data_IF_633300572343
#
_entry.id   IF_633300572343
#
_cell.length_a   1.000
_cell.length_b   1.000
_cell.length_c   1.000
_cell.angle_alpha   90.00
_cell.angle_beta   90.00
_cell.angle_gamma   90.00
#
_symmetry.space_group_name_H-M   'P 1'
#
loop_
_entity.id
_entity.type
_entity.pdbx_description
1 polymer ?
#
# COMPACT_ATOMS: atom_id res chain seq x y z
N UNK A 1 24.04 -17.35 44.88
CA UNK A 1 23.12 -15.97 44.78
C UNK A 1 21.68 -16.54 44.89
N UNK A 2 20.73 -16.19 46.31
CA UNK A 2 19.37 -16.82 46.02
C UNK A 2 18.51 -15.79 45.47
N UNK A 3 18.15 -15.81 44.41
CA UNK A 3 16.98 -15.13 43.71
C UNK A 3 15.93 -15.41 43.94
N UNK A 4 15.12 -14.43 44.63
CA UNK A 4 13.66 -14.81 45.11
C UNK A 4 12.93 -14.98 44.72
N UNK A 5 11.23 -15.46 44.56
CA UNK A 5 10.64 -16.26 43.75
C UNK A 5 9.91 -14.84 43.20
N UNK A 6 9.85 -13.47 43.84
CA UNK A 6 8.92 -12.70 43.69
C UNK A 6 10.03 -11.66 42.58
N UNK A 7 11.32 -12.10 42.58
CA UNK A 7 12.51 -11.35 41.70
C UNK A 7 12.20 -11.80 40.24
N UNK A 8 12.24 -13.46 40.12
CA UNK A 8 11.74 -14.32 39.09
C UNK A 8 10.39 -13.77 38.47
N UNK A 9 8.95 -13.69 39.36
CA UNK A 9 7.86 -13.18 39.06
C UNK A 9 7.94 -12.03 38.32
N UNK A 10 8.42 -10.80 38.79
CA UNK A 10 9.01 -10.01 38.31
C UNK A 10 9.75 -9.68 36.56
N UNK A 11 10.57 -10.77 36.42
CA UNK A 11 11.40 -10.57 35.26
C UNK A 11 10.49 -11.49 34.26
N UNK A 12 9.86 -12.66 34.64
CA UNK A 12 8.79 -12.80 33.58
C UNK A 12 7.29 -11.93 32.96
N UNK A 13 7.03 -10.95 34.32
CA UNK A 13 5.90 -9.94 34.11
C UNK A 13 6.32 -8.87 33.12
N UNK A 14 7.71 -8.49 33.35
CA UNK A 14 8.60 -7.67 32.51
C UNK A 14 8.74 -8.52 31.10
N UNK A 15 9.01 -9.83 30.98
CA UNK A 15 9.36 -10.18 29.58
C UNK A 15 7.90 -10.42 28.56
N UNK A 16 6.98 -10.66 29.38
CA UNK A 16 5.26 -9.98 29.11
C UNK A 16 4.95 -9.21 28.30
N UNK A 17 5.61 -8.06 29.14
CA UNK A 17 5.13 -6.83 28.63
C UNK A 17 5.90 -6.50 27.21
N UNK A 18 7.45 -7.09 27.32
CA UNK A 18 8.09 -6.52 25.97
C UNK A 18 7.61 -7.55 24.71
N UNK A 19 7.09 -8.49 24.97
CA UNK A 19 6.41 -9.50 23.86
C UNK A 19 5.13 -8.68 23.29
N UNK A 20 4.30 -8.13 24.30
CA UNK A 20 2.93 -7.13 23.56
C UNK A 20 3.24 -5.98 23.29
N UNK A 21 4.50 -5.47 22.99
CA UNK A 21 4.68 -4.29 22.23
C UNK A 21 5.33 -4.50 20.47
N UNK A 22 6.01 -5.46 20.72
CA UNK A 22 6.28 -6.14 19.45
C UNK A 22 5.38 -6.43 18.00
N UNK A 23 3.62 -5.93 18.43
CA UNK A 23 2.80 -6.27 17.50
C UNK A 23 2.16 -5.38 16.80
N UNK A 24 2.81 -4.31 17.12
CA UNK A 24 2.49 -2.53 16.18
C UNK A 24 3.17 -2.36 15.31
N UNK A 25 2.88 -2.90 14.35
CA UNK A 25 3.33 -2.44 12.91
C UNK A 25 2.61 -2.68 11.76
N UNK A 26 1.74 -2.15 11.27
CA UNK A 26 1.29 -2.77 9.99
C UNK A 26 2.56 -2.42 9.06
N UNK A 27 2.99 -4.03 8.47
CA UNK A 27 4.22 -4.42 7.89
C UNK A 27 4.59 -3.80 6.61
N UNK A 28 3.68 -3.11 6.23
CA UNK A 28 4.39 -2.10 5.52
C UNK A 28 3.49 -0.57 5.56
N UNK A 29 4.67 0.34 4.76
CA UNK A 29 4.71 1.96 4.83
C UNK A 29 3.81 2.71 3.85
N UNK A 30 3.74 2.66 2.88
CA UNK A 30 2.90 3.08 1.85
C UNK A 30 2.39 1.84 1.05
N UNK A 31 0.64 2.60 0.84
CA UNK A 31 0.19 1.15 -0.21
C UNK A 31 -0.87 0.62 0.44
N UNK A 32 -1.33 -0.49 -0.17
CA UNK A 32 -1.38 -0.50 -1.04
C UNK A 32 -1.78 0.18 -2.09
N UNK A 33 -1.04 0.58 -3.60
CA UNK A 33 -1.45 0.94 -4.58
C UNK A 33 -1.69 0.11 -6.04
N UNK A 34 -2.51 0.62 -6.49
CA UNK A 34 -2.49 -0.22 -7.85
C UNK A 34 -2.53 0.49 -8.96
N UNK A 35 -1.47 -0.05 -9.49
CA UNK A 35 -0.98 0.28 -10.75
C UNK A 35 -2.23 0.28 -12.51
N UNK A 36 -1.74 -0.68 -12.91
CA UNK A 36 -2.26 -1.00 -14.25
C UNK A 36 -3.62 -1.96 -13.93
N UNK A 37 -4.93 -1.90 -14.45
CA UNK A 37 -5.42 -2.71 -14.37
C UNK A 37 -6.15 -3.44 -15.68
N UNK A 38 -5.73 -4.08 -16.79
CA UNK A 38 -6.14 -4.76 -17.56
C UNK A 38 -7.17 -5.58 -17.87
N UNK A 39 -7.64 -6.32 -19.10
CA UNK A 39 -8.08 -7.02 -19.54
C UNK A 39 -8.44 -8.72 -18.42
N UNK A 40 -7.13 -9.08 -18.35
CA UNK A 40 -6.20 -10.20 -18.05
C UNK A 40 -5.57 -10.36 -16.97
N UNK A 41 -4.57 -8.94 -16.24
CA UNK A 41 -3.81 -8.71 -15.32
C UNK A 41 -4.22 -7.15 -14.80
N UNK A 42 -3.46 -7.34 -13.31
CA UNK A 42 -3.43 -6.22 -12.67
C UNK A 42 -1.93 -6.17 -11.75
N UNK A 43 -1.48 -4.90 -11.59
CA UNK A 43 -0.48 -4.63 -10.89
C UNK A 43 -0.90 -3.97 -9.37
N UNK A 44 -0.41 -4.31 -8.71
CA UNK A 44 -0.28 -3.93 -7.00
C UNK A 44 1.01 -3.53 -6.81
N UNK A 45 0.79 -2.43 -5.79
CA UNK A 45 2.54 -1.61 -5.29
C UNK A 45 1.95 -1.58 -4.08
N UNK A 46 3.29 -1.46 -3.06
CA UNK A 46 3.60 -1.17 -1.50
C UNK A 46 5.21 -0.79 -1.45
N UNK A 47 5.13 -0.23 -0.35
CA UNK A 47 5.94 -0.08 0.33
C UNK A 47 6.40 -0.76 1.99
N UNK A 48 7.23 -1.33 2.02
CA UNK A 48 7.23 -2.34 2.88
C UNK A 48 8.43 -1.43 4.09
N UNK A 49 8.13 -2.45 5.23
CA UNK A 49 9.20 -2.40 6.31
C UNK A 49 10.48 -2.63 6.05
N UNK A 50 11.52 -2.51 6.43
CA UNK A 50 12.65 -3.31 6.73
C UNK A 50 12.50 -4.72 7.85
N UNK A 51 11.38 -4.59 8.72
CA UNK A 51 11.31 -6.44 9.20
C UNK A 51 10.42 -6.59 8.49
N UNK A 52 9.76 -6.62 7.61
CA UNK A 52 9.04 -7.81 6.15
C UNK A 52 10.25 -8.51 5.90
N UNK A 53 9.66 -10.19 6.49
CA UNK A 53 10.39 -11.15 5.91
C UNK A 53 9.82 -11.73 5.11
N UNK A 54 8.63 -11.69 4.49
CA UNK A 54 7.25 -12.31 4.05
C UNK A 54 6.04 -11.54 3.55
N UNK A 55 6.19 -11.42 2.51
CA UNK A 55 4.70 -10.62 1.46
C UNK A 55 3.99 -11.66 0.55
N UNK A 56 2.83 -11.61 0.54
CA UNK A 56 2.20 -12.16 -0.49
C UNK A 56 0.53 -11.36 -0.38
N UNK A 57 0.04 -11.53 -1.71
CA UNK A 57 -1.29 -10.81 -2.44
C UNK A 57 -2.43 -12.42 -1.99
N UNK A 58 -3.44 -12.15 -1.16
CA UNK A 58 -4.34 -13.35 -1.52
C UNK A 58 -5.32 -12.47 -2.38
N UNK A 59 -6.03 -12.90 -3.21
CA UNK A 59 -6.95 -12.32 -4.17
C UNK A 59 -7.99 -13.42 -4.94
N UNK A 60 -9.26 -13.21 -5.19
CA UNK A 60 -10.29 -13.99 -5.36
C UNK A 60 -11.54 -13.03 -6.24
N UNK A 61 -12.34 -13.67 -6.55
CA UNK A 61 -13.17 -13.41 -7.34
C UNK A 61 -14.43 -12.59 -6.45
N UNK A 62 -14.80 -11.74 -6.37
CA UNK A 62 -15.60 -10.92 -5.23
C UNK A 62 -16.90 -12.00 -5.14
N UNK A 63 -17.21 -12.13 -3.68
CA UNK A 63 -18.10 -13.49 -3.44
C UNK A 63 -18.60 -14.94 -3.75
N UNK A 64 -16.88 -15.15 -4.55
CA UNK A 64 -16.41 -16.53 -4.46
C UNK A 64 -15.36 -16.69 -3.97
N UNK A 65 -15.01 -17.05 -2.60
CA UNK A 65 -14.00 -16.97 -1.89
C UNK A 65 -13.01 -18.19 -2.00
N UNK A 66 -13.57 -19.72 -3.09
CA UNK A 66 -13.00 -20.69 -2.69
C UNK A 66 -12.34 -20.46 -4.38
N UNK A 67 -12.29 -19.16 -4.76
CA UNK A 67 -11.54 -19.29 -5.97
C UNK A 67 -10.39 -18.37 -6.28
N UNK A 68 -9.79 -18.52 -4.76
CA UNK A 68 -8.15 -18.17 -4.41
C UNK A 68 -6.80 -18.59 -4.70
N UNK A 69 -6.38 -17.00 -4.88
CA UNK A 69 -5.37 -17.40 -5.58
C UNK A 69 -4.16 -17.14 -4.87
N UNK A 70 -2.94 -17.37 -4.57
CA UNK A 70 -1.76 -16.34 -3.40
C UNK A 70 -0.71 -16.26 -4.59
N UNK A 71 -0.35 -15.08 -4.64
CA UNK A 71 1.16 -14.42 -4.87
C UNK A 71 1.83 -14.00 -4.18
N UNK A 72 2.92 -14.64 -4.01
CA UNK A 72 4.10 -14.68 -2.87
C UNK A 72 5.33 -13.38 -3.35
N UNK A 73 5.94 -12.86 -2.69
CA UNK A 73 7.05 -11.65 -3.46
C UNK A 73 8.02 -12.60 -3.11
N UNK A 74 8.70 -12.59 -4.17
CA UNK A 74 10.23 -13.81 -4.53
C UNK A 74 11.35 -13.19 -4.25
N UNK A 75 11.76 -11.30 -3.79
CA UNK A 75 13.14 -10.66 -4.06
C UNK A 75 12.63 -10.58 -2.91
N UNK A 76 14.25 -9.63 -2.14
CA UNK A 76 15.06 -9.22 -1.46
C UNK A 76 13.94 -8.17 -0.60
N UNK A 77 13.85 -8.24 0.75
CA UNK A 77 12.73 -7.23 1.33
C UNK A 77 13.65 -6.24 2.18
N UNK A 78 14.96 -6.85 3.15
CA UNK A 78 15.53 -6.35 3.79
C UNK A 78 16.33 -5.02 2.96
N UNK A 79 15.63 -3.93 2.97
CA UNK A 79 16.16 -2.83 2.47
C UNK A 79 15.46 -1.71 2.52
N UNK A 80 16.11 -0.44 2.70
CA UNK A 80 15.22 0.95 2.64
C UNK A 80 14.47 1.05 1.56
N UNK A 81 13.30 1.93 2.39
CA UNK A 81 12.10 2.22 0.89
C UNK A 81 11.64 1.70 0.16
N UNK A 82 11.73 0.22 0.93
CA UNK A 82 11.53 -1.08 -0.04
C UNK A 82 10.38 -0.91 -1.15
N UNK A 83 9.91 -0.42 -2.14
CA UNK A 83 9.07 -0.58 -3.02
C UNK A 83 8.71 -1.96 -3.75
N UNK A 84 7.78 -2.94 -3.74
CA UNK A 84 7.45 -4.03 -4.23
C UNK A 84 6.12 -4.21 -4.72
N UNK A 85 6.56 -4.92 -6.05
CA UNK A 85 5.06 -5.43 -7.01
C UNK A 85 4.75 -6.65 -6.77
N UNK A 86 3.67 -6.76 -7.41
CA UNK A 86 3.01 -7.62 -7.47
C UNK A 86 2.26 -7.47 -9.02
N UNK A 87 2.59 -8.63 -9.81
CA UNK A 87 1.91 -8.87 -11.11
C UNK A 87 0.87 -10.31 -11.05
N UNK A 88 -0.58 -9.60 -10.86
CA UNK A 88 -1.61 -10.52 -11.32
C UNK A 88 -1.96 -10.85 -12.41
N UNK A 89 -1.73 -12.38 -13.04
CA UNK A 89 -1.98 -12.54 -14.08
C UNK A 89 -3.25 -13.62 -14.32
N UNK A 90 -3.51 -14.15 -15.36
CA UNK A 90 -4.78 -14.93 -15.74
C UNK A 90 -6.40 -14.67 -14.95
N UNK A 91 -6.67 -13.35 -15.29
CA UNK A 91 -7.58 -12.92 -14.32
C UNK A 91 -8.75 -12.94 -15.54
N UNK A 92 -9.63 -13.30 -15.27
CA UNK A 92 -11.18 -13.27 -16.14
C UNK A 92 -11.71 -12.17 -16.26
N UNK A 93 -11.94 -11.39 -17.66
CA UNK A 93 -12.08 -10.35 -18.11
C UNK A 93 -13.63 -10.12 -17.21
N UNK A 94 -13.91 -8.30 -17.30
CA UNK A 94 -14.77 -7.67 -16.41
C UNK A 94 -15.60 -8.21 -15.37
N UNK A 95 -14.15 -8.89 -14.31
CA UNK A 95 -14.83 -9.51 -13.38
C UNK A 95 -13.84 -8.92 -12.19
N UNK A 96 -14.72 -8.54 -10.69
CA UNK A 96 -14.52 -8.27 -9.88
C UNK A 96 -13.93 -9.08 -9.08
N UNK A 97 -12.38 -8.49 -8.06
CA UNK A 97 -11.68 -9.65 -7.13
C UNK A 97 -11.49 -8.70 -5.88
N UNK A 98 -11.77 -9.38 -5.26
CA UNK A 98 -11.47 -8.73 -3.77
C UNK A 98 -9.76 -9.62 -3.36
N UNK A 99 -9.07 -8.79 -3.20
CA UNK A 99 -7.97 -8.68 -2.20
C UNK A 99 -7.44 -8.38 -0.90
N UNK A 100 -6.23 -8.93 -0.35
CA UNK A 100 -5.96 -9.29 0.79
C UNK A 100 -4.11 -8.52 0.94
N UNK A 101 -3.68 -7.90 1.47
CA UNK A 101 -2.45 -7.94 1.50
C UNK A 101 -1.76 -9.04 3.01
N UNK A 102 -0.85 -10.06 2.89
CA UNK A 102 -0.73 -10.66 4.82
C UNK A 102 1.15 -10.36 4.47
N UNK A 103 1.72 -9.72 5.36
CA UNK A 103 2.92 -9.69 5.80
C UNK A 103 3.40 -10.53 6.97
N UNK A 104 4.84 -10.94 6.95
CA UNK A 104 4.99 -11.53 8.21
C UNK A 104 4.47 -12.97 8.31
N UNK A 105 3.28 -13.59 7.73
CA UNK A 105 1.89 -14.23 8.68
C UNK A 105 1.27 -13.78 9.33
N UNK A 106 1.38 -12.66 9.98
CA UNK A 106 0.66 -11.70 10.95
C UNK A 106 -1.00 -11.92 10.16
N UNK A 107 -2.08 -12.09 10.19
CA UNK A 107 -3.02 -12.17 10.09
C UNK A 107 -3.47 -10.88 11.05
N UNK A 108 -3.74 -9.96 10.14
CA UNK A 108 -4.21 -8.84 10.92
C UNK A 108 -5.29 -8.68 11.88
N UNK A 109 -5.44 -8.59 12.87
CA UNK A 109 -6.95 -8.55 13.65
C UNK A 109 -8.37 -8.34 12.50
N UNK A 110 -8.14 -7.44 11.82
CA UNK A 110 -9.03 -7.23 10.63
C UNK A 110 -7.94 -7.41 9.39
N UNK A 111 -8.06 -8.07 8.63
CA UNK A 111 -7.84 -7.28 7.17
C UNK A 111 -8.06 -6.62 6.25
N UNK A 112 -7.90 -5.96 6.03
CA UNK A 112 -7.94 -4.85 5.09
C UNK A 112 -8.49 -5.39 4.02
N UNK A 113 -9.99 -5.66 3.33
CA UNK A 113 -9.78 -6.07 1.82
C UNK A 113 -9.89 -4.95 0.83
N UNK A 114 -9.30 -4.85 -0.16
CA UNK A 114 -9.52 -4.12 -1.18
C UNK A 114 -10.07 -4.95 -2.65
N UNK A 115 -10.47 -4.37 -3.96
CA UNK A 115 -11.05 -4.66 -4.97
C UNK A 115 -10.20 -3.72 -6.15
N UNK A 116 -11.02 -4.34 -7.40
CA UNK A 116 -10.35 -4.01 -8.23
C UNK A 116 -10.98 -5.12 -9.53
N UNK A 117 -11.49 -4.34 -10.11
CA UNK A 117 -11.95 -4.83 -11.56
C UNK A 117 -11.55 -4.79 -13.08
N UNK A 118 -11.02 -5.92 -13.72
CA UNK A 118 -10.77 -6.08 -14.98
C UNK A 118 -11.36 -5.22 -16.01
N UNK A 119 -11.04 -4.96 -16.52
CA UNK A 119 -11.70 -4.02 -18.26
C UNK A 119 -12.35 -5.97 -18.96
N UNK A 120 -13.22 -5.48 -19.65
CA UNK A 120 -14.28 -6.37 -20.36
C UNK A 120 -13.55 -6.37 -22.08
N UNK A 121 -13.53 -7.16 -22.70
CA UNK A 121 -13.61 -7.19 -23.78
C UNK A 121 -14.59 -6.75 -24.63
N UNK A 122 -14.20 -5.63 -24.97
CA UNK A 122 -15.43 -4.88 -25.94
C UNK A 122 -15.07 -4.60 -27.98
N UNK A 123 -13.58 -4.75 -27.81
CA UNK A 123 -13.18 -4.87 -29.11
C UNK A 123 -13.88 -5.57 -29.96
N UNK A 124 -14.47 -5.06 -30.81
CA UNK A 124 -15.05 -5.83 -32.07
C UNK A 124 -16.11 -6.50 -31.95
N UNK A 125 -16.82 -6.56 -30.46
CA UNK A 125 -17.97 -7.15 -29.89
C UNK A 125 -19.34 -6.00 -29.40
N UNK A 126 -18.78 -4.61 -28.97
CA UNK A 126 -19.76 -3.98 -28.59
C UNK A 126 -19.25 -2.37 -28.72
N UNK A 127 -19.78 -1.23 -28.92
CA UNK A 127 -19.17 -0.18 -28.22
C UNK A 127 -18.04 0.04 -26.93
N UNK A 128 -17.54 1.16 -27.46
CA UNK A 128 -16.53 1.26 -26.01
C UNK A 128 -17.26 1.43 -24.86
N UNK A 129 -16.65 1.14 -23.26
CA UNK A 129 -17.81 1.71 -22.50
C UNK A 129 -17.59 3.52 -22.23
N UNK A 130 -18.63 4.15 -21.89
CA UNK A 130 -18.11 5.27 -21.34
C UNK A 130 -17.28 4.75 -19.98
N UNK A 131 -16.51 6.09 -19.48
CA UNK A 131 -15.81 5.94 -18.81
C UNK A 131 -15.79 7.13 -17.95
N UNK A 132 -15.43 7.68 -16.74
CA UNK A 132 -14.69 8.88 -15.94
C UNK A 132 -13.28 8.64 -15.62
N UNK A 133 -12.27 9.87 -14.83
CA UNK A 133 -11.48 9.49 -14.39
C UNK A 133 -11.11 11.15 -14.26
N UNK A 134 -10.36 11.10 -12.95
CA UNK A 134 -9.95 11.93 -12.45
C UNK A 134 -8.16 12.50 -12.98
N UNK A 135 -8.08 13.92 -13.25
CA UNK A 135 -7.01 14.52 -13.52
C UNK A 135 -5.79 15.17 -12.12
N UNK A 136 -5.15 15.04 -11.66
CA UNK A 136 -4.19 15.80 -11.32
C UNK A 136 -2.78 15.95 -11.28
N UNK A 137 -2.39 16.98 -10.67
CA UNK A 137 -0.73 17.28 -11.08
C UNK A 137 -0.05 17.45 -9.78
N UNK A 138 1.10 18.19 -9.92
CA UNK A 138 1.72 19.35 -9.05
C UNK A 138 1.33 19.07 -7.39
N UNK A 139 1.95 18.03 -6.92
CA UNK A 139 1.18 17.65 -5.57
C UNK A 139 2.40 18.74 -4.51
N UNK A 140 1.97 19.99 -4.64
CA UNK A 140 3.29 20.48 -3.50
C UNK A 140 2.57 20.45 -1.87
N UNK A 141 2.72 19.55 -0.86
CA UNK A 141 3.02 19.78 0.06
C UNK A 141 3.24 20.57 1.08
N UNK A 142 3.26 21.09 2.33
CA UNK A 142 4.16 21.60 3.10
C UNK A 142 4.94 20.73 3.59
N UNK A 143 5.92 21.24 4.22
CA UNK A 143 6.84 20.10 5.08
C UNK A 143 7.56 21.29 5.99
N UNK A 144 7.21 21.53 7.13
CA UNK A 144 7.50 22.92 7.86
C UNK A 144 8.76 23.47 8.15
N UNK A 145 9.80 22.60 8.40
CA UNK A 145 11.32 22.36 8.64
C UNK A 145 12.16 23.18 7.22
N UNK A 146 11.91 22.53 6.07
CA UNK A 146 12.23 22.86 5.05
C UNK A 146 11.03 24.24 3.92
N UNK A 147 9.96 24.22 4.54
CA UNK A 147 9.25 25.64 3.87
C UNK A 147 9.75 26.90 4.32
N UNK A 148 9.46 27.74 3.05
CA UNK A 148 10.25 28.98 3.13
C UNK A 148 9.76 30.05 4.49
N UNK A 149 10.98 30.81 4.94
CA UNK A 149 9.93 32.04 5.87
C UNK A 149 8.72 32.59 5.37
N UNK A 150 7.93 32.55 6.36
CA UNK A 150 6.74 33.63 6.05
C UNK A 150 5.38 32.16 6.04
N UNK A 151 4.87 32.79 4.66
CA UNK A 151 3.35 32.35 4.20
C UNK A 151 4.13 31.02 2.93
N UNK A 152 3.79 29.76 3.91
CA UNK A 152 4.22 28.04 2.81
C UNK A 152 3.33 28.15 1.61
N UNK A 153 3.99 27.78 0.18
CA UNK A 153 3.20 27.86 -1.17
C UNK A 153 2.48 26.56 -0.90
N UNK A 154 2.70 25.65 -0.22
CA UNK A 154 1.51 24.45 -0.78
C UNK A 154 0.61 24.39 0.32
N UNK A 155 0.21 23.03 0.43
CA UNK A 155 -1.32 23.13 1.65
C UNK A 155 -1.25 21.52 2.07
N UNK A 156 -2.25 21.33 2.60
CA UNK A 156 -2.23 19.81 3.16
C UNK A 156 -2.96 18.62 1.97
N UNK A 157 -3.15 17.50 2.44
CA UNK A 157 -3.27 16.48 1.58
C UNK A 157 -5.22 16.42 1.00
N UNK A 158 -5.85 17.52 1.53
CA UNK A 158 -7.41 17.93 1.42
C UNK A 158 -7.68 17.32 -0.05
N UNK A 159 -6.95 17.91 -0.96
CA UNK A 159 -7.31 17.24 -2.43
C UNK A 159 -7.67 16.06 -2.68
N UNK A 160 -6.33 14.99 -2.34
CA UNK A 160 -6.52 13.64 -2.49
C UNK A 160 -7.60 13.38 -1.79
N UNK A 161 -7.96 13.30 -0.32
CA UNK A 161 -9.38 12.94 -0.29
C UNK A 161 -10.53 13.49 -1.00
N UNK A 162 -10.53 14.72 -1.24
CA UNK A 162 -11.93 14.88 -2.46
C UNK A 162 -11.45 14.21 -3.38
N UNK A 163 -9.94 13.48 -3.69
CA UNK A 163 -10.26 12.73 -4.96
C UNK A 163 -10.78 11.50 -5.27
N UNK A 164 -9.77 10.82 -3.80
CA UNK A 164 -10.26 9.50 -3.32
C UNK A 164 -11.87 9.29 -2.54
N UNK A 165 -12.49 10.41 -2.51
CA UNK A 165 -14.54 10.14 -2.30
C UNK A 165 -15.12 10.43 -3.50
N UNK A 166 -14.60 10.94 -4.41
CA UNK A 166 -15.14 11.15 -5.37
C UNK A 166 -15.41 9.94 -6.52
N UNK A 167 -16.24 9.56 -7.35
CA UNK A 167 -16.55 8.39 -8.04
C UNK A 167 -15.69 8.63 -9.44
N UNK A 168 -15.10 8.32 -9.78
CA UNK A 168 -14.25 7.66 -11.15
C UNK A 168 -13.69 6.42 -11.36
N UNK A 169 -13.79 5.99 -12.62
CA UNK A 169 -12.83 4.24 -13.20
C UNK A 169 -11.59 4.60 -13.09
N UNK A 170 -10.73 5.67 -13.45
CA UNK A 170 -9.55 5.60 -12.91
C UNK A 170 -8.63 7.30 -12.57
N UNK A 171 -7.85 7.37 -11.92
CA UNK A 171 -6.95 8.79 -11.93
C UNK A 171 -5.88 8.86 -13.25
N UNK A 172 -5.88 9.94 -13.72
CA UNK A 172 -4.53 10.25 -14.86
C UNK A 172 -3.73 11.07 -13.72
N UNK A 173 -2.44 11.23 -13.14
CA UNK A 173 -1.22 11.76 -12.56
C UNK A 173 -0.52 12.01 -13.19
N UNK A 174 0.36 13.78 -13.57
CA UNK A 174 0.56 13.51 -14.71
C UNK A 174 1.73 14.56 -14.59
N UNK A 175 2.44 14.00 -13.02
CA UNK A 175 3.62 13.99 -12.46
C UNK A 175 3.45 15.29 -11.40
N UNK A 176 4.77 15.84 -10.97
CA UNK A 176 5.14 16.33 -9.87
C UNK A 176 4.58 16.29 -8.31
N UNK A 177 5.02 14.24 -8.53
CA UNK A 177 4.31 14.30 -7.33
C UNK A 177 4.79 14.33 -5.97
N UNK A 178 6.17 15.01 -6.08
CA UNK A 178 6.90 15.21 -5.13
C UNK A 178 8.00 16.64 -5.23
N UNK A 179 8.03 17.28 -4.65
CA UNK A 179 8.94 18.53 -4.88
C UNK A 179 9.61 18.72 -3.79
N UNK A 180 11.21 18.82 -4.33
CA UNK A 180 12.42 18.60 -3.52
C UNK A 180 12.77 19.71 -2.92
N UNK A 181 12.87 20.03 -1.82
CA UNK A 181 13.56 21.23 -1.69
C UNK A 181 14.77 21.31 -0.78
N UNK A 182 15.34 23.06 -0.80
CA UNK A 182 16.86 22.90 -0.92
C UNK A 182 17.98 21.95 -0.19
N UNK A 183 17.24 21.20 0.94
CA UNK A 183 18.17 20.46 1.64
C UNK A 183 18.25 19.44 1.17
N UNK A 184 17.21 18.94 -0.08
CA UNK A 184 17.37 17.64 -0.94
C UNK A 184 18.14 17.66 -2.12
N UNK A 185 18.96 18.57 -2.33
CA UNK A 185 19.75 18.56 -3.35
C UNK A 185 21.39 18.08 -3.19
N UNK A 186 21.54 18.21 -2.07
CA UNK A 186 22.86 17.67 -2.10
C UNK A 186 23.57 16.22 -1.96
N UNK A 187 22.28 15.44 -1.71
CA UNK A 187 23.12 13.92 -1.32
C UNK A 187 21.78 13.20 -2.35
N UNK A 188 21.82 11.74 -2.29
CA UNK A 188 21.32 10.79 -3.43
C UNK A 188 20.10 10.30 -1.67
N UNK A 189 20.07 11.15 -0.74
CA UNK A 189 19.06 10.83 0.52
C UNK A 189 17.81 11.92 0.16
N UNK A 190 18.24 12.76 -0.63
CA UNK A 190 17.64 14.25 -0.47
C UNK A 190 18.39 14.70 0.05
#
# INVERSE_FOLDING_TARGET
>A
MRIKLNQILVLLLVLLSIQSQAQNGIGYVSGPMLGYCEQRAVLIWLEVDRIANNVAVTYWERGKPYTARIKTYEGALEEDFKAIKFELGDLKMGTTYDYRIAINKVSLKQPEIFSFKTKELWEHRKPAPNFSFLMGSCLYVNDQIYDQPGKPYGSNFEILETMASTEADFNLWLGDNVYLREADYSSEFG
#
